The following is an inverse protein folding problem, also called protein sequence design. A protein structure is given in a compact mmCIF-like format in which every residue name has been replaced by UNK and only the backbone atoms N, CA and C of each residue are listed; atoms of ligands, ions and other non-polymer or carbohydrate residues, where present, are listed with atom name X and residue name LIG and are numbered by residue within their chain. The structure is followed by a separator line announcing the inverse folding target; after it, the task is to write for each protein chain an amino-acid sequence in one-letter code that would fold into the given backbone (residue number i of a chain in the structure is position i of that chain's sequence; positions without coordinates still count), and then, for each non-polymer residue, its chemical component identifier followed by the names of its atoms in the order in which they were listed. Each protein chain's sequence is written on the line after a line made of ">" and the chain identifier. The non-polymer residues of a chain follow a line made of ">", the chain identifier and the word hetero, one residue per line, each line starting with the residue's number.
data_IF_371435312894
#
_entry.id   IF_371435312894
#
_cell.length_a   1.000
_cell.length_b   1.000
_cell.length_c   1.000
_cell.angle_alpha   90.00
_cell.angle_beta   90.00
_cell.angle_gamma   90.00
#
_symmetry.space_group_name_H-M   'P 1'
#
loop_
_entity.id
_entity.type
_entity.pdbx_description
1 polymer ?
#
# COMPACT_ATOMS: atom_id res chain seq x y z
N UNK A 1 29.80 35.10 -2.78
CA UNK A 1 29.13 34.30 -2.26
C UNK A 1 28.40 33.06 -3.36
N UNK A 2 28.28 32.18 -3.73
CA UNK A 2 27.85 30.89 -4.58
C UNK A 2 27.10 30.21 -4.01
N UNK A 3 25.53 29.34 -4.27
CA UNK A 3 24.85 28.80 -3.53
C UNK A 3 25.31 27.46 -3.80
N UNK A 4 25.12 26.38 -3.07
CA UNK A 4 25.87 24.93 -2.86
C UNK A 4 24.63 24.24 -4.24
N UNK A 5 25.55 23.59 -4.79
CA UNK A 5 25.68 22.29 -5.82
C UNK A 5 24.68 21.17 -5.10
N UNK A 6 23.74 20.66 -5.76
CA UNK A 6 22.48 19.81 -5.30
C UNK A 6 23.50 18.37 -5.09
N UNK A 7 23.25 17.53 -4.09
CA UNK A 7 24.16 16.58 -3.32
C UNK A 7 23.75 15.30 -4.22
N UNK A 8 22.68 14.78 -5.48
CA UNK A 8 22.30 14.20 -6.40
C UNK A 8 23.42 13.91 -7.18
N UNK A 9 24.40 14.82 -7.62
CA UNK A 9 25.41 14.37 -8.61
C UNK A 9 26.93 13.77 -8.03
N UNK A 10 27.13 13.96 -6.71
CA UNK A 10 27.76 13.23 -5.57
C UNK A 10 27.99 11.57 -5.65
N UNK A 11 26.94 11.18 -5.38
CA UNK A 11 26.25 9.87 -5.13
C UNK A 11 25.91 8.83 -6.22
N UNK A 12 26.20 9.43 -7.67
CA UNK A 12 25.95 8.36 -8.87
C UNK A 12 27.36 8.53 -9.42
N UNK A 13 28.67 9.28 -9.48
CA UNK A 13 30.01 8.75 -9.34
C UNK A 13 30.63 8.05 -8.45
N UNK A 14 30.17 8.08 -7.05
CA UNK A 14 30.56 7.01 -6.11
C UNK A 14 30.33 5.77 -6.38
N UNK A 15 29.17 4.87 -6.69
CA UNK A 15 28.27 3.98 -6.71
C UNK A 15 28.96 3.34 -8.66
N UNK A 16 29.49 4.41 -9.48
CA UNK A 16 30.06 3.92 -10.41
C UNK A 16 31.62 3.26 -10.12
N UNK A 17 32.37 4.01 -9.14
CA UNK A 17 33.95 3.48 -8.86
C UNK A 17 33.57 2.05 -8.11
N UNK A 18 32.74 1.55 -7.30
CA UNK A 18 32.38 0.07 -6.79
C UNK A 18 32.34 -0.89 -8.00
N UNK A 19 31.41 -0.14 -8.65
CA UNK A 19 31.08 -0.95 -9.80
C UNK A 19 32.24 -2.11 -10.66
N UNK A 20 33.02 -0.85 -11.42
CA UNK A 20 34.08 -0.80 -12.09
C UNK A 20 35.10 -1.87 -11.57
N UNK A 21 35.61 -1.85 -10.06
CA UNK A 21 36.57 -2.68 -9.71
C UNK A 21 36.59 -4.12 -9.77
N UNK A 22 35.21 -4.63 -9.66
CA UNK A 22 35.08 -6.63 -9.75
C UNK A 22 34.92 -6.62 -11.22
N UNK A 23 35.84 -6.53 -12.55
CA UNK A 23 36.31 -7.61 -13.35
C UNK A 23 35.85 -9.03 -12.57
N UNK A 24 35.07 -9.96 -12.64
CA UNK A 24 35.23 -11.12 -13.32
C UNK A 24 33.46 -11.54 -13.47
N UNK A 25 33.33 -11.66 -14.78
CA UNK A 25 32.57 -12.38 -15.75
C UNK A 25 30.92 -12.77 -15.20
N UNK A 26 30.28 -11.86 -15.88
CA UNK A 26 28.36 -12.42 -16.13
C UNK A 26 28.30 -11.23 -17.17
N UNK A 27 28.26 -11.96 -18.43
CA UNK A 27 28.51 -11.20 -19.77
C UNK A 27 26.33 -11.12 -19.71
N UNK A 28 26.05 -11.40 -19.07
CA UNK A 28 24.39 -12.02 -19.64
C UNK A 28 22.87 -10.78 -18.21
N UNK A 29 24.11 -10.54 -17.13
CA UNK A 29 23.53 -9.88 -16.35
C UNK A 29 22.98 -8.06 -16.54
N UNK A 30 24.23 -7.66 -16.69
CA UNK A 30 24.52 -6.19 -17.39
C UNK A 30 23.11 -5.56 -18.51
N UNK A 31 22.66 -6.53 -19.30
CA UNK A 31 21.41 -6.30 -20.03
C UNK A 31 20.29 -6.26 -19.50
N UNK A 32 20.15 -6.89 -18.93
CA UNK A 32 18.90 -7.44 -18.05
C UNK A 32 18.48 -6.20 -17.17
N UNK A 33 19.61 -5.54 -16.44
CA UNK A 33 19.66 -4.90 -15.46
C UNK A 33 19.39 -2.71 -16.33
N UNK A 34 20.07 -2.45 -17.27
CA UNK A 34 19.76 -1.59 -18.21
C UNK A 34 18.37 -1.67 -18.86
N UNK A 35 17.69 -3.30 -19.01
CA UNK A 35 16.30 -3.02 -19.48
C UNK A 35 15.00 -2.82 -18.14
N UNK A 36 15.62 -3.08 -17.53
CA UNK A 36 15.17 -2.92 -16.13
C UNK A 36 15.43 -1.45 -15.58
N UNK A 37 15.95 -0.57 -15.54
CA UNK A 37 16.33 0.68 -15.53
C UNK A 37 15.92 1.33 -16.97
N UNK A 38 15.64 1.27 -17.61
CA UNK A 38 14.69 1.52 -19.47
C UNK A 38 13.68 1.57 -18.70
N UNK A 39 12.78 0.22 -18.36
CA UNK A 39 11.65 0.03 -17.90
C UNK A 39 11.09 1.44 -17.09
N UNK A 40 12.27 1.37 -15.72
CA UNK A 40 11.82 2.83 -14.85
C UNK A 40 11.82 4.27 -15.46
N UNK A 41 13.00 4.15 -16.07
CA UNK A 41 12.79 5.68 -17.16
C UNK A 41 11.60 5.90 -18.53
N UNK A 42 11.04 4.80 -18.71
CA UNK A 42 9.50 4.54 -19.75
C UNK A 42 8.05 4.88 -18.77
N UNK A 43 8.51 4.51 -17.27
CA UNK A 43 7.51 4.56 -16.72
C UNK A 43 7.04 5.69 -15.61
N UNK A 44 7.94 6.51 -15.76
CA UNK A 44 8.19 7.71 -15.09
C UNK A 44 7.87 9.09 -16.04
N UNK A 45 6.38 9.62 -15.83
CA UNK A 45 5.14 10.61 -16.67
C UNK A 45 4.39 9.91 -17.84
N UNK A 46 3.38 9.49 -17.04
CA UNK A 46 2.04 9.63 -17.20
C UNK A 46 1.36 8.77 -16.49
N UNK A 47 1.24 9.57 -15.35
CA UNK A 47 -0.41 9.35 -14.61
C UNK A 47 -1.62 9.40 -15.52
N UNK A 48 -1.82 9.03 -16.76
CA UNK A 48 -3.14 8.82 -17.43
C UNK A 48 -4.02 8.52 -16.04
N UNK A 49 -5.46 9.18 -16.74
CA UNK A 49 -6.37 8.99 -15.43
C UNK A 49 -7.25 7.99 -15.98
N UNK A 50 -6.86 6.65 -15.82
CA UNK A 50 -7.43 5.74 -15.76
C UNK A 50 -8.04 5.45 -14.43
N UNK A 51 -8.85 5.62 -14.04
CA UNK A 51 -9.43 5.11 -12.57
C UNK A 51 -9.12 3.74 -11.82
N UNK A 52 -7.96 4.22 -10.80
CA UNK A 52 -6.99 3.32 -10.24
C UNK A 52 -7.62 2.59 -9.76
N UNK A 53 -8.07 1.20 -10.01
CA UNK A 53 -8.98 -0.21 -8.79
C UNK A 53 -7.76 -0.94 -7.73
N UNK A 54 -6.62 -0.07 -7.80
CA UNK A 54 -5.68 -0.71 -7.14
C UNK A 54 -5.73 0.03 -5.40
N UNK A 55 -6.22 -0.71 -4.26
CA UNK A 55 -6.65 -0.63 -3.21
C UNK A 55 -5.09 -0.98 -1.65
N UNK A 56 -3.81 -1.04 -2.81
CA UNK A 56 -2.81 -1.49 -2.22
C UNK A 56 -1.74 -1.04 -2.75
N UNK A 57 -1.12 -0.07 -2.40
CA UNK A 57 0.48 0.51 -2.36
C UNK A 57 2.02 0.49 -1.32
N UNK A 58 2.82 0.38 -2.18
CA UNK A 58 4.18 0.26 -1.56
C UNK A 58 5.18 1.30 -1.91
N UNK A 59 5.54 2.08 -1.11
CA UNK A 59 6.76 3.32 -1.49
C UNK A 59 7.63 2.69 -2.25
N UNK A 60 7.87 3.60 -3.44
CA UNK A 60 9.32 3.58 -4.36
C UNK A 60 10.24 2.66 -3.67
N UNK A 61 10.74 3.53 -2.63
CA UNK A 61 12.05 2.87 -1.74
C UNK A 61 11.87 1.42 -1.33
N UNK A 62 11.10 0.93 -1.00
CA UNK A 62 10.35 -0.06 -0.49
C UNK A 62 10.42 -1.31 -1.61
N UNK A 63 9.89 -1.13 -2.80
CA UNK A 63 9.61 -1.55 -4.12
C UNK A 63 11.00 -1.78 -5.10
N UNK A 64 11.75 -0.35 -4.88
CA UNK A 64 13.11 -0.31 -5.32
C UNK A 64 14.24 -2.17 -4.98
N UNK A 65 14.05 -2.30 -3.66
CA UNK A 65 14.85 -3.72 -2.90
C UNK A 65 14.12 -4.38 -3.41
N UNK A 66 13.15 -4.91 -3.98
CA UNK A 66 12.74 -6.19 -4.49
C UNK A 66 12.91 -5.65 -6.03
N UNK A 67 12.92 -4.86 -6.87
CA UNK A 67 13.46 -4.91 -8.06
C UNK A 67 14.91 -4.86 -8.35
N UNK A 68 15.16 -4.62 -7.72
CA UNK A 68 17.04 -5.09 -7.56
C UNK A 68 17.44 -6.37 -7.22
N UNK A 69 16.26 -7.19 -6.47
CA UNK A 69 16.76 -8.37 -6.02
C UNK A 69 15.30 -9.32 -6.85
N UNK A 70 14.92 -8.82 -7.88
CA UNK A 70 14.44 -10.04 -9.46
C UNK A 70 14.80 -11.18 -9.82
N UNK A 71 16.44 -10.91 -9.56
CA UNK A 71 17.22 -11.83 -10.30
C UNK A 71 17.76 -13.31 -9.22
N UNK A 72 16.58 -13.23 -8.13
CA UNK A 72 16.21 -14.18 -6.81
C UNK A 72 15.30 -14.80 -6.69
N UNK A 73 14.34 -13.99 -8.11
CA UNK A 73 13.18 -15.02 -8.14
C UNK A 73 13.35 -15.25 -9.31
N UNK A 74 11.91 -16.30 -10.06
CA UNK A 74 11.51 -16.76 -11.32
C UNK A 74 10.23 -15.46 -11.76
N UNK A 75 10.29 -14.78 -12.79
CA UNK A 75 9.66 -13.97 -13.80
C UNK A 75 8.57 -15.05 -14.20
N UNK A 76 7.20 -15.05 -13.66
CA UNK A 76 6.35 -15.78 -14.23
C UNK A 76 5.35 -14.58 -15.26
N UNK A 77 4.68 -15.38 -16.17
CA UNK A 77 3.30 -14.53 -16.77
C UNK A 77 2.32 -15.24 -16.75
N UNK A 78 0.77 -15.06 -16.20
CA UNK A 78 -0.08 -15.59 -15.92
C UNK A 78 -1.46 -14.81 -16.64
N UNK A 79 -2.07 -15.37 -17.37
CA UNK A 79 -3.09 -14.59 -18.11
C UNK A 79 -4.47 -14.75 -17.43
N UNK A 80 -5.70 -13.21 -17.39
CA UNK A 80 -6.81 -13.14 -16.81
C UNK A 80 -7.98 -14.04 -16.69
N UNK A 81 -7.93 -14.32 -14.92
CA UNK A 81 -8.69 -15.78 -14.28
C UNK A 81 -7.87 -17.05 -14.20
N UNK A 82 -6.46 -16.35 -13.77
CA UNK A 82 -5.15 -17.61 -14.07
C UNK A 82 -5.60 -17.24 -11.89
N UNK A 83 -5.70 -18.76 -11.89
CA UNK A 83 -5.55 -19.01 -10.29
C UNK A 83 -3.99 -19.08 -9.61
N UNK A 84 -3.21 -18.35 -8.93
CA UNK A 84 -1.96 -17.94 -8.44
C UNK A 84 -2.01 -19.03 -7.21
N UNK A 85 -2.56 -18.79 -6.34
CA UNK A 85 -2.83 -19.80 -5.32
C UNK A 85 -4.23 -19.76 -4.45
N UNK A 86 -4.54 -21.04 -3.48
CA UNK A 86 -6.22 -21.00 -3.17
C UNK A 86 -5.67 -21.15 -1.62
N UNK A 87 -6.66 -20.20 -1.13
CA UNK A 87 -6.75 -20.43 0.20
C UNK A 87 -6.61 -21.60 0.95
N UNK A 88 -5.93 -21.85 1.89
CA UNK A 88 -5.79 -22.92 2.68
C UNK A 88 -4.69 -24.42 1.94
N UNK A 89 -4.13 -23.82 0.81
CA UNK A 89 -3.22 -24.65 0.48
C UNK A 89 -1.70 -24.02 1.29
N UNK A 90 -0.62 -25.01 1.18
CA UNK A 90 0.63 -24.94 1.39
C UNK A 90 1.51 -24.23 0.54
N UNK A 91 2.76 -23.25 0.83
CA UNK A 91 3.58 -23.03 -0.43
C UNK A 91 4.60 -21.87 0.57
N UNK A 92 6.09 -21.90 -0.06
CA UNK A 92 7.21 -21.24 0.71
C UNK A 92 7.33 -19.74 -0.05
N UNK A 93 6.26 -19.67 -1.31
CA UNK A 93 6.44 -18.80 -1.73
C UNK A 93 5.85 -17.35 -1.98
N UNK A 94 5.97 -16.08 -2.35
CA UNK A 94 5.00 -15.23 -2.65
C UNK A 94 5.56 -14.05 -3.81
N UNK A 95 4.94 -13.71 -3.99
CA UNK A 95 5.18 -12.92 -5.51
C UNK A 95 5.09 -11.24 -5.24
N UNK A 96 5.80 -10.64 -6.18
CA UNK A 96 6.17 -9.43 -6.55
C UNK A 96 5.46 -8.75 -7.96
N UNK A 97 4.72 -8.20 -8.28
CA UNK A 97 3.53 -7.46 -9.46
C UNK A 97 4.65 -6.28 -10.11
N UNK A 98 4.42 -6.96 -11.50
CA UNK A 98 5.49 -5.66 -12.05
C UNK A 98 4.36 -5.49 -13.23
N UNK A 99 3.08 -5.85 -13.84
CA UNK A 99 1.97 -5.29 -14.21
C UNK A 99 1.43 -6.18 -14.50
N UNK A 100 -0.47 -5.70 -14.60
CA UNK A 100 -1.27 -6.50 -14.46
C UNK A 100 -2.44 -6.01 -13.16
N UNK A 101 -3.04 -6.72 -12.77
CA UNK A 101 -3.98 -6.89 -11.38
C UNK A 101 -4.01 -7.62 -10.86
N UNK A 102 -3.90 -8.18 -9.55
CA UNK A 102 -4.59 -9.64 -8.65
C UNK A 102 -5.49 -9.07 -8.03
N UNK A 103 -6.59 -9.80 -7.81
CA UNK A 103 -7.93 -10.18 -6.55
C UNK A 103 -7.48 -10.88 -5.75
N UNK A 104 -6.86 -10.64 -4.36
CA UNK A 104 -7.03 -11.37 -3.32
C UNK A 104 -8.18 -11.19 -2.24
N UNK A 105 -8.51 -12.62 -2.22
CA UNK A 105 -10.14 -12.49 -1.45
C UNK A 105 -9.95 -13.63 -0.62
N UNK A 106 -11.00 -14.02 0.69
CA UNK A 106 -11.19 -14.91 1.25
C UNK A 106 -12.34 -15.25 1.06
N UNK A 107 -12.71 -16.97 0.70
CA UNK A 107 -13.81 -17.21 0.88
C UNK A 107 -14.28 -18.07 2.31
N UNK A 108 -15.33 -18.07 2.45
CA UNK A 108 -16.08 -18.18 3.96
C UNK A 108 -16.61 -19.71 3.55
N UNK A 109 -17.18 -20.48 4.28
CA UNK A 109 -17.87 -21.67 4.51
C UNK A 109 -19.13 -21.95 3.60
N UNK A 110 -19.71 -21.00 3.52
CA UNK A 110 -21.11 -20.72 2.80
C UNK A 110 -20.72 -20.33 0.75
N UNK A 111 -19.79 -19.91 0.49
CA UNK A 111 -18.69 -20.01 -0.68
C UNK A 111 -19.06 -18.02 -0.95
N UNK A 112 -19.63 -17.58 0.42
CA UNK A 112 -19.30 -15.65 -0.12
C UNK A 112 -18.07 -15.91 -0.19
N UNK A 113 -17.56 -14.89 -1.09
CA UNK A 113 -16.36 -14.29 -1.39
C UNK A 113 -16.03 -12.37 -0.45
N UNK A 114 -15.01 -12.54 0.05
CA UNK A 114 -14.68 -11.28 0.80
C UNK A 114 -13.39 -10.89 0.32
N UNK A 115 -13.53 -10.17 -0.41
CA UNK A 115 -12.19 -9.41 -1.50
C UNK A 115 -11.15 -8.37 -0.54
N UNK A 116 -10.30 -9.19 -0.09
CA UNK A 116 -9.18 -8.54 0.47
C UNK A 116 -8.67 -7.18 -0.01
N UNK A 117 -7.87 -7.59 -1.08
CA UNK A 117 -7.17 -6.75 -1.94
C UNK A 117 -7.24 -6.63 -3.38
N UNK A 118 -7.58 -5.22 -3.94
CA UNK A 118 -6.70 -5.38 -5.34
C UNK A 118 -5.53 -4.68 -5.64
N UNK A 119 -4.40 -5.71 -6.03
CA UNK A 119 -2.94 -5.42 -5.84
C UNK A 119 -2.31 -4.98 -7.82
N UNK A 120 -1.90 -3.98 -7.84
CA UNK A 120 -1.16 -3.64 -9.18
C UNK A 120 -0.12 -3.21 -8.96
N UNK A 121 0.75 -3.02 -9.86
CA UNK A 121 2.10 -2.63 -10.40
C UNK A 121 2.63 -2.28 -8.90
N UNK A 122 4.22 -3.25 -8.38
CA UNK A 122 4.75 -2.87 -7.29
C UNK A 122 4.50 -3.33 -6.28
N UNK A 123 3.19 -4.05 -6.56
CA UNK A 123 2.78 -4.96 -4.89
C UNK A 123 3.05 -5.72 -4.63
N UNK A 124 2.77 -6.35 -3.23
CA UNK A 124 3.50 -7.48 -2.70
C UNK A 124 2.37 -8.16 -2.23
N UNK A 125 2.31 -9.94 -2.61
CA UNK A 125 1.37 -10.45 -1.91
C UNK A 125 1.77 -12.33 -1.46
N UNK A 126 1.01 -12.73 -1.03
CA UNK A 126 1.27 -14.16 -0.27
C UNK A 126 2.98 -14.33 0.24
N UNK A 127 2.52 -13.33 1.10
CA UNK A 127 4.15 -13.16 1.65
C UNK A 127 4.17 -13.89 3.10
N UNK A 128 2.68 -13.70 3.71
CA UNK A 128 2.87 -14.42 5.14
C UNK A 128 2.94 -16.02 5.41
N UNK A 129 2.69 -16.85 4.45
CA UNK A 129 2.20 -17.99 4.63
C UNK A 129 3.96 -18.56 4.31
N UNK A 130 4.90 -18.21 3.25
CA UNK A 130 5.73 -18.18 3.09
C UNK A 130 6.78 -17.99 4.55
N UNK A 131 6.80 -16.74 5.28
CA UNK A 131 7.15 -16.61 6.06
C UNK A 131 7.45 -17.39 7.58
N UNK A 132 5.97 -17.84 8.00
CA UNK A 132 5.44 -18.65 9.11
C UNK A 132 5.14 -20.26 8.81
N UNK A 133 4.79 -20.22 7.81
CA UNK A 133 4.82 -21.97 7.18
C UNK A 133 3.17 -22.28 7.33
N UNK A 134 2.44 -21.12 8.15
CA UNK A 134 1.25 -22.03 8.19
C UNK A 134 0.17 -21.64 6.66
N UNK A 135 -0.85 -22.53 6.43
CA UNK A 135 -1.83 -22.24 5.11
C UNK A 135 -1.75 -20.80 4.47
N UNK A 136 -2.15 -20.84 3.34
CA UNK A 136 -2.59 -19.45 2.49
C UNK A 136 -3.52 -19.17 2.93
N UNK A 137 -3.85 -17.80 3.99
CA UNK A 137 -5.10 -17.36 4.26
C UNK A 137 -5.90 -16.92 3.34
N UNK A 138 -5.41 -16.74 2.11
CA UNK A 138 -6.46 -16.34 1.20
C UNK A 138 -5.82 -16.67 -0.48
N UNK A 139 -6.88 -16.49 -1.32
CA UNK A 139 -6.84 -16.93 -2.45
C UNK A 139 -6.28 -15.73 -3.59
N UNK A 140 -5.44 -16.06 -4.58
CA UNK A 140 -5.56 -14.97 -4.97
C UNK A 140 -5.33 -15.41 -7.12
N UNK A 141 -6.51 -14.57 -7.32
CA UNK A 141 -6.53 -14.67 -8.59
C UNK A 141 -6.03 -13.63 -10.20
N UNK A 142 -5.38 -13.67 -11.17
CA UNK A 142 -5.11 -12.62 -12.04
C UNK A 142 -6.81 -11.82 -12.28
N UNK A 143 -6.85 -10.81 -12.20
CA UNK A 143 -8.06 -9.78 -12.44
C UNK A 143 -8.01 -9.89 -14.15
N UNK A 144 -5.96 -9.91 -14.13
CA UNK A 144 -6.10 -8.84 -16.02
C UNK A 144 -5.03 -9.82 -16.29
N UNK A 145 -4.45 -10.06 -17.40
CA UNK A 145 -2.76 -10.65 -18.38
C UNK A 145 -1.67 -10.09 -17.01
N UNK A 146 -0.79 -10.54 -16.42
CA UNK A 146 -0.13 -9.35 -15.54
C UNK A 146 1.83 -10.54 -15.56
N UNK A 147 2.57 -10.06 -15.13
CA UNK A 147 3.62 -10.31 -14.89
C UNK A 147 4.14 -10.16 -13.47
N UNK A 148 5.21 -11.56 -12.68
CA UNK A 148 5.01 -11.24 -11.56
C UNK A 148 6.46 -12.01 -11.38
N UNK A 149 7.08 -11.16 -10.41
CA UNK A 149 8.51 -12.14 -9.80
C UNK A 149 7.98 -13.09 -8.73
N UNK A 150 7.86 -14.73 -8.58
CA UNK A 150 7.89 -15.39 -7.70
C UNK A 150 8.85 -15.65 -6.97
N UNK A 151 8.79 -15.40 -5.65
CA UNK A 151 9.96 -15.84 -5.06
C UNK A 151 10.11 -16.94 -4.19
N UNK A 152 11.10 -17.72 -3.74
CA UNK A 152 11.11 -18.75 -2.81
C UNK A 152 11.33 -18.06 -1.25
N UNK A 153 10.73 -18.47 -0.52
CA UNK A 153 11.56 -17.83 0.79
C UNK A 153 13.07 -18.15 1.06
N UNK A 154 13.37 -19.63 0.98
CA UNK A 154 14.65 -19.96 1.53
C UNK A 154 15.75 -19.15 0.47
N UNK A 155 15.31 -19.08 -0.94
CA UNK A 155 16.36 -18.39 -1.67
C UNK A 155 16.38 -16.58 -0.75
N UNK A 156 15.47 -16.23 -0.48
CA UNK A 156 15.43 -14.71 0.27
C UNK A 156 16.04 -14.82 1.51
N UNK A 157 15.61 -15.54 2.38
CA UNK A 157 16.69 -16.00 3.62
C UNK A 157 17.90 -16.14 2.98
N UNK A 158 18.56 -16.98 2.51
CA UNK A 158 19.92 -17.07 2.59
C UNK A 158 20.34 -15.98 1.69
N UNK A 159 19.87 -14.81 0.85
CA UNK A 159 19.89 -13.65 0.71
C UNK A 159 20.49 -12.95 1.33
N UNK A 160 19.55 -13.00 2.56
CA UNK A 160 19.62 -11.65 3.86
C UNK A 160 20.89 -11.58 4.04
N UNK A 161 21.89 -12.52 4.22
CA UNK A 161 23.28 -11.83 4.87
C UNK A 161 24.06 -10.84 4.29
N UNK A 162 23.64 -11.06 2.74
CA UNK A 162 24.56 -10.07 1.98
C UNK A 162 23.85 -9.33 1.63
N UNK A 163 22.40 -8.96 2.06
CA UNK A 163 21.49 -7.97 1.20
C UNK A 163 20.41 -7.83 2.68
N UNK A 164 20.55 -7.43 3.68
CA UNK A 164 20.02 -7.01 4.75
C UNK A 164 18.97 -6.05 4.31
N UNK A 165 18.58 -5.24 4.00
CA UNK A 165 18.13 -4.32 2.90
C UNK A 165 16.46 -5.76 3.06
N UNK A 166 16.47 -6.48 2.19
CA UNK A 166 15.40 -7.61 1.71
C UNK A 166 14.66 -7.59 3.37
N UNK A 167 15.43 -8.10 4.51
CA UNK A 167 14.81 -8.11 5.69
C UNK A 167 14.02 -6.79 6.39
N UNK A 168 14.88 -6.06 5.84
CA UNK A 168 14.08 -4.78 6.27
C UNK A 168 13.04 -4.16 5.70
N UNK A 169 12.79 -4.31 4.01
CA UNK A 169 11.58 -4.66 3.64
C UNK A 169 10.68 -5.27 3.60
N UNK A 170 10.74 -6.86 4.01
CA UNK A 170 9.88 -7.45 4.01
C UNK A 170 9.23 -7.20 5.74
N UNK A 171 9.94 -6.49 6.97
CA UNK A 171 9.19 -5.93 8.05
C UNK A 171 8.11 -4.62 7.71
N UNK A 172 8.97 -3.50 6.42
CA UNK A 172 7.95 -2.24 5.98
C UNK A 172 6.63 -2.82 5.71
N UNK A 173 6.60 -4.24 4.31
CA UNK A 173 5.16 -4.44 3.97
C UNK A 173 4.70 -5.25 5.09
N UNK A 174 5.00 -6.27 6.03
CA UNK A 174 4.15 -6.45 7.06
C UNK A 174 3.56 -5.24 7.90
N UNK A 175 4.25 -4.63 8.16
CA UNK A 175 4.00 -2.64 9.11
C UNK A 175 2.95 -2.46 8.40
N UNK A 176 3.28 -2.01 6.75
CA UNK A 176 1.77 -1.87 6.28
C UNK A 176 0.70 -2.19 5.73
N UNK A 177 0.67 -3.70 5.78
CA UNK A 177 -0.33 -4.36 6.15
C UNK A 177 -0.82 -4.76 7.13
N UNK A 178 -0.31 -4.88 8.13
CA UNK A 178 -1.10 -4.60 9.71
C UNK A 178 -1.40 -3.44 10.36
N UNK A 179 -1.03 -2.07 9.63
CA UNK A 179 -1.79 -0.78 9.57
C UNK A 179 -2.74 -1.09 8.73
N UNK A 180 -2.73 -1.52 7.64
CA UNK A 180 -4.40 -1.57 6.64
C UNK A 180 -4.89 -2.21 7.10
N UNK A 181 -4.57 -3.28 8.09
CA UNK A 181 -6.08 -4.09 8.72
C UNK A 181 -6.03 -3.75 10.05
N UNK A 182 -5.42 -2.86 11.03
CA UNK A 182 -6.11 -2.28 11.83
C UNK A 182 -7.34 -1.44 11.70
N UNK A 183 -7.24 -0.71 10.65
CA UNK A 183 -7.56 0.52 10.18
C UNK A 183 -8.86 -0.14 9.48
N UNK A 184 -9.29 -1.51 8.97
CA UNK A 184 -10.52 -2.11 8.33
C UNK A 184 -10.83 -2.93 9.79
N UNK A 185 -10.19 -3.37 10.67
CA UNK A 185 -11.27 -3.58 11.83
C UNK A 185 -11.59 -2.76 12.88
N UNK A 186 -11.22 -1.37 12.94
CA UNK A 186 -11.66 -0.42 13.48
C UNK A 186 -12.96 -0.06 12.77
N UNK A 187 -13.07 -0.15 11.57
CA UNK A 187 -14.30 0.65 10.67
C UNK A 187 -14.88 -0.97 10.88
N UNK A 188 -14.92 -1.87 10.54
CA UNK A 188 -15.57 -3.47 11.21
C UNK A 188 -16.54 -3.01 12.46
N UNK A 189 -15.30 -3.02 13.85
CA UNK A 189 -15.86 -2.94 15.32
C UNK A 189 -16.23 -1.59 16.06
N UNK A 190 -16.44 -0.01 14.79
CA UNK A 190 -17.73 0.62 14.99
C UNK A 190 -18.71 0.28 14.47
N UNK A 191 -19.93 -0.50 15.35
CA UNK A 191 -21.07 -0.84 14.98
C UNK A 191 -21.86 0.29 14.38
N UNK A 192 -21.64 1.45 14.78
CA UNK A 192 -22.75 2.75 14.80
C UNK A 192 -21.62 3.58 13.70
N UNK A 193 -22.39 4.13 12.63
CA UNK A 193 -21.90 4.64 11.62
C UNK A 193 -21.29 6.13 11.89
N UNK A 194 -21.97 6.54 12.79
CA UNK A 194 -21.98 7.93 13.54
C UNK A 194 -20.62 7.93 13.93
N UNK A 195 -20.12 7.00 14.66
CA UNK A 195 -18.88 6.29 15.44
C UNK A 195 -17.98 6.80 14.73
N UNK A 196 -17.97 5.64 13.21
CA UNK A 196 -17.07 6.03 12.15
C UNK A 196 -16.24 7.56 11.45
N UNK A 197 -17.62 8.03 11.49
CA UNK A 197 -17.47 9.45 11.25
C UNK A 197 -16.92 10.15 12.53
N UNK A 198 -16.87 9.98 13.28
CA UNK A 198 -16.23 10.88 14.81
C UNK A 198 -14.51 10.45 14.67
N UNK A 199 -14.59 9.38 14.32
CA UNK A 199 -13.28 8.38 14.05
C UNK A 199 -12.25 9.87 13.11
N UNK A 200 -13.48 9.30 12.13
CA UNK A 200 -12.72 9.74 10.70
C UNK A 200 -12.53 11.32 10.90
N UNK A 201 -13.19 12.08 11.62
CA UNK A 201 -12.96 13.41 11.68
C UNK A 201 -11.92 13.70 12.70
N UNK A 202 -12.14 13.04 13.54
CA UNK A 202 -10.59 13.12 15.14
C UNK A 202 -9.15 12.59 14.51
N UNK A 203 -8.91 11.47 13.44
CA UNK A 203 -7.89 11.38 12.52
C UNK A 203 -7.46 12.23 11.76
N UNK A 204 -8.24 13.13 10.49
CA UNK A 204 -8.20 13.99 10.03
C UNK A 204 -8.11 15.41 10.40
N UNK A 205 -8.22 15.43 11.72
CA UNK A 205 -8.03 16.51 12.46
C UNK A 205 -6.66 16.58 13.13
N UNK A 206 -6.32 15.41 13.01
CA UNK A 206 -4.47 14.82 13.76
C UNK A 206 -3.70 15.07 12.74
N UNK A 207 -3.67 14.74 11.57
CA UNK A 207 -3.09 14.56 10.42
C UNK A 207 -3.19 15.59 9.35
N UNK A 208 -4.13 16.32 9.39
CA UNK A 208 -4.19 17.54 8.32
C UNK A 208 -4.75 18.95 9.19
N UNK A 209 -5.05 18.99 10.41
CA UNK A 209 -6.07 20.03 11.24
C UNK A 209 -4.78 21.02 11.65
N UNK A 210 -5.34 22.28 11.11
CA UNK A 210 -4.42 23.60 11.65
C UNK A 210 -4.90 23.94 12.57
N UNK A 211 -4.38 23.72 14.14
CA UNK A 211 -4.66 24.30 15.58
C UNK A 211 -5.00 26.16 15.22
N UNK A 212 -6.02 26.54 15.58
CA UNK A 212 -6.52 28.02 15.70
C UNK A 212 -6.81 28.34 17.12
N UNK A 213 -7.21 29.81 17.51
CA UNK A 213 -8.48 29.90 18.96
C UNK A 213 -9.00 29.17 19.03
N UNK A 214 -10.18 28.87 17.68
CA UNK A 214 -11.26 28.50 18.34
C UNK A 214 -11.74 27.25 18.03
N UNK A 215 -10.23 26.06 17.70
CA UNK A 215 -9.92 25.20 17.75
C UNK A 215 -9.19 24.81 16.58
N UNK A 216 -9.24 22.90 15.91
CA UNK A 216 -8.66 22.60 14.80
C UNK A 216 -9.88 22.46 13.71
N UNK A 217 -8.95 23.42 12.48
CA UNK A 217 -9.38 23.79 11.49
C UNK A 217 -8.93 21.97 10.23
N UNK A 218 -10.27 21.40 10.04
CA UNK A 218 -9.64 20.17 8.93
C UNK A 218 -9.22 21.39 7.92
N UNK A 219 -8.09 21.25 7.67
CA UNK A 219 -7.62 22.14 6.39
C UNK A 219 -8.33 21.72 4.85
N UNK A 220 -8.75 20.33 4.72
CA UNK A 220 -8.93 19.60 3.89
C UNK A 220 -10.89 19.55 3.59
N UNK A 221 -11.09 20.13 2.47
CA UNK A 221 -12.54 20.11 2.23
C UNK A 221 -13.63 18.83 2.31
N UNK A 222 -14.07 18.58 2.58
CA UNK A 222 -14.82 17.49 2.82
C UNK A 222 -16.43 17.43 2.11
N UNK A 223 -16.93 17.01 1.39
CA UNK A 223 -18.20 17.09 1.04
C UNK A 223 -19.41 15.71 2.06
N UNK A 224 -20.24 15.91 2.34
CA UNK A 224 -20.70 14.46 2.85
C UNK A 224 -20.92 13.08 2.05
N UNK A 225 -20.93 13.05 0.52
CA UNK A 225 -20.71 11.63 -0.05
C UNK A 225 -19.45 10.85 0.27
N UNK A 226 -17.97 12.24 0.25
CA UNK A 226 -16.69 11.77 0.64
C UNK A 226 -16.89 10.92 1.90
N UNK A 227 -16.81 11.39 3.09
CA UNK A 227 -17.75 11.04 4.56
C UNK A 227 -18.41 9.83 4.03
N UNK A 228 -18.59 9.59 3.30
CA UNK A 228 -19.83 8.70 3.35
C UNK A 228 -19.14 7.46 2.65
N UNK A 229 -18.40 7.32 1.63
CA UNK A 229 -17.64 6.65 1.42
C UNK A 229 -16.55 6.02 2.32
N UNK A 230 -15.85 6.84 2.91
CA UNK A 230 -14.31 7.07 3.90
C UNK A 230 -14.83 5.99 4.98
N UNK A 231 -16.59 6.04 5.72
CA UNK A 231 -17.06 5.56 6.86
C UNK A 231 -18.15 4.49 6.33
N UNK A 232 -18.32 4.17 4.98
CA UNK A 232 -19.62 3.05 4.38
C UNK A 232 -20.96 3.85 5.40
N UNK A 233 -20.86 4.76 5.42
CA UNK A 233 -22.03 5.12 5.87
C UNK A 233 -22.97 5.49 4.71
N UNK A 234 -24.46 5.77 4.62
CA UNK A 234 -24.87 6.65 3.37
C UNK A 234 -24.85 8.06 3.81
N UNK A 235 -25.12 9.22 2.83
CA UNK A 235 -25.04 10.59 3.13
C UNK A 235 -26.13 10.81 3.89
N UNK A 236 -26.78 10.05 4.26
CA UNK A 236 -27.93 10.42 4.90
C UNK A 236 -27.62 10.14 6.21
N UNK A 237 -27.33 9.27 6.76
CA UNK A 237 -26.50 9.01 7.36
C UNK A 237 -25.45 10.19 8.22
N UNK A 238 -23.88 10.40 7.64
CA UNK A 238 -23.65 11.36 7.54
C UNK A 238 -24.41 12.77 7.89
N UNK A 239 -24.71 12.90 6.83
CA UNK A 239 -25.51 14.60 7.30
C UNK A 239 -26.33 14.58 8.58
N UNK A 240 -26.78 13.37 9.03
CA UNK A 240 -27.41 13.28 10.72
C UNK A 240 -25.94 13.03 11.54
N UNK A 241 -25.23 12.54 11.47
CA UNK A 241 -23.67 12.49 12.13
C UNK A 241 -23.09 13.50 12.47
N UNK A 242 -23.24 14.47 11.29
CA UNK A 242 -22.54 15.72 11.34
C UNK A 242 -23.80 16.97 12.39
N UNK A 243 -24.87 16.98 11.64
CA UNK A 243 -25.83 17.52 12.83
C UNK A 243 -25.78 17.67 14.21
N UNK A 244 -25.66 16.00 14.40
CA UNK A 244 -25.40 16.01 16.17
C UNK A 244 -24.28 15.95 16.78
N UNK A 245 -22.87 16.30 15.89
CA UNK A 245 -21.58 16.42 16.35
C UNK A 245 -21.82 17.97 16.83
N UNK A 246 -21.81 18.60 15.83
CA UNK A 246 -22.87 20.29 15.77
C UNK A 246 -23.66 20.40 17.33
N UNK A 247 -24.44 19.81 17.47
CA UNK A 247 -25.30 20.13 18.48
C UNK A 247 -24.46 19.95 19.74
N UNK A 248 -23.63 18.54 20.22
CA UNK A 248 -22.87 18.82 20.70
C UNK A 248 -21.87 19.82 21.05
N UNK A 249 -21.59 20.20 20.14
CA UNK A 249 -20.58 20.62 20.19
C UNK A 249 -18.94 20.47 20.14
N UNK A 250 -18.96 19.18 19.61
CA UNK A 250 -18.14 18.75 19.03
C UNK A 250 -16.91 18.94 17.80
N UNK A 251 -17.54 19.41 16.92
CA UNK A 251 -17.44 20.33 15.89
C UNK A 251 -18.56 21.34 15.36
N UNK A 252 -17.91 22.59 14.68
CA UNK A 252 -18.39 23.62 14.09
C UNK A 252 -18.42 23.55 12.16
N UNK A 253 -19.37 23.99 11.53
CA UNK A 253 -19.56 23.91 10.04
C UNK A 253 -19.33 25.17 9.50
N UNK A 254 -17.97 25.65 8.72
CA UNK A 254 -18.03 26.87 8.62
C UNK A 254 -17.69 27.32 7.42
N UNK A 255 -18.27 27.81 6.00
CA UNK A 255 -17.53 27.95 4.60
C UNK A 255 -17.63 26.28 4.13
N UNK A 256 -18.18 25.45 3.89
CA UNK A 256 -18.02 23.72 3.83
C UNK A 256 -17.00 23.26 4.66
N UNK A 257 -16.39 23.95 5.53
CA UNK A 257 -15.18 23.40 6.18
C UNK A 257 -15.39 22.80 7.81
N UNK A 258 -14.94 21.71 8.05
CA UNK A 258 -15.45 21.19 9.39
C UNK A 258 -14.46 22.11 10.48
N UNK A 259 -14.64 22.31 11.32
CA UNK A 259 -13.47 23.06 12.62
C UNK A 259 -14.48 21.52 13.75
N UNK A 260 -13.19 21.06 14.56
CA UNK A 260 -12.89 19.89 15.72
C UNK A 260 -12.89 21.23 16.90
N UNK A 261 -14.01 21.62 17.66
CA UNK A 261 -14.29 22.20 18.99
C UNK A 261 -13.00 21.50 20.14
N UNK A 262 -14.07 20.19 20.35
CA UNK A 262 -13.79 19.24 21.25
C UNK A 262 -13.65 17.85 20.80
N UNK A 263 -12.22 17.43 20.73
CA UNK A 263 -11.89 16.19 19.76
C UNK A 263 -12.56 14.95 21.28
N UNK A 264 -12.73 15.30 22.20
CA UNK A 264 -13.71 14.20 23.30
C UNK A 264 -14.66 14.11 23.32
N UNK A 265 -15.50 14.77 22.41
CA UNK A 265 -17.02 14.63 21.98
C UNK A 265 -17.15 13.88 20.49
N UNK A 266 -16.08 13.83 19.74
CA UNK A 266 -16.25 13.42 18.59
C UNK A 266 -16.97 11.47 18.55
N UNK A 267 -16.69 10.95 19.86
CA UNK A 267 -16.93 9.32 19.63
C UNK A 267 -18.15 9.16 20.49
N UNK A 268 -19.23 10.91 20.41
CA UNK A 268 -20.26 10.62 21.50
C UNK A 268 -20.47 10.42 22.90
#
# INVERSE_FOLDING_TARGET
>A
MMPPEPATRVYELRLLRVAVRRRLAVGSTLVRWLDCVRMMKETSLSKSALATTETWHMDDATAGVWIRAAHLGRKIKVEKGTMIYRQGELGFTFYFLLSGRIQVSIYQSDGSEFMLEMMGPWAMFGESPAMDGFPRIATAIAAETSELIEFDIRVITEAIPSCPELAISLMRIVAIKQRILASRIQYLALPKPEMRIGELLGRLAELYGEKREDGTLISIPLTHEQIAAMTGATRVTVTRALKRLTALGAIELRQRRIWVLDPSKLLG
#
